data_IF_627318377431
#
_entry.id   IF_627318377431
#
_cell.length_a   1.000
_cell.length_b   1.000
_cell.length_c   1.000
_cell.angle_alpha   90.00
_cell.angle_beta   90.00
_cell.angle_gamma   90.00
#
_symmetry.space_group_name_H-M   'P 1'
#
loop_
_entity.id
_entity.type
_entity.pdbx_description
1 polymer ?
#
# COMPACT_ATOMS: atom_id res chain seq x y z
N UNK A 1 34.59 1.93 -16.22
CA UNK A 1 34.44 1.82 -15.00
C UNK A 1 33.31 2.32 -14.42
N UNK A 2 32.61 0.99 -14.05
CA UNK A 2 31.16 1.02 -13.29
C UNK A 2 29.81 1.11 -14.16
N UNK A 3 29.34 0.30 -14.45
CA UNK A 3 27.88 0.16 -15.00
C UNK A 3 27.18 0.30 -14.01
N UNK A 4 26.02 0.80 -13.95
CA UNK A 4 24.62 0.86 -13.00
C UNK A 4 24.19 -0.48 -12.72
N UNK A 5 24.67 -1.07 -11.60
CA UNK A 5 24.55 -2.36 -11.03
C UNK A 5 23.13 -2.09 -9.81
N UNK A 6 22.18 -1.07 -10.26
CA UNK A 6 21.15 0.15 -9.37
C UNK A 6 20.22 -1.04 -9.63
N UNK A 7 19.99 -2.82 -10.06
CA UNK A 7 18.53 -3.51 -10.12
C UNK A 7 18.17 -4.04 -8.78
N UNK A 8 17.62 -3.62 -8.08
CA UNK A 8 16.75 -4.14 -6.97
C UNK A 8 16.48 -5.52 -6.80
N UNK A 9 17.05 -6.17 -5.62
CA UNK A 9 16.68 -7.78 -5.98
C UNK A 9 15.68 -8.36 -6.14
N UNK A 10 15.10 -9.33 -7.11
CA UNK A 10 14.31 -9.69 -7.49
C UNK A 10 13.92 -11.22 -6.97
N UNK A 11 12.62 -11.37 -6.58
CA UNK A 11 12.66 -12.95 -5.93
C UNK A 11 11.88 -12.62 -4.51
N UNK A 12 11.60 -13.88 -3.57
CA UNK A 12 11.19 -13.59 -2.49
C UNK A 12 12.15 -13.04 -1.95
N UNK A 13 13.59 -13.30 -1.49
CA UNK A 13 14.23 -12.41 -0.16
C UNK A 13 14.35 -11.32 -1.06
N UNK A 14 14.28 -10.54 -2.01
CA UNK A 14 14.43 -9.29 -2.11
C UNK A 14 12.95 -8.52 -1.70
N UNK A 15 11.78 -9.24 -1.77
CA UNK A 15 10.96 -9.27 -1.22
C UNK A 15 11.00 -8.64 0.52
N UNK A 16 11.36 -9.77 1.15
CA UNK A 16 11.78 -9.65 2.50
C UNK A 16 12.54 -8.38 2.59
N UNK A 17 13.26 -8.37 2.40
CA UNK A 17 14.51 -7.34 2.22
C UNK A 17 13.75 -5.81 2.29
N UNK A 18 13.04 -5.59 1.20
CA UNK A 18 12.53 -4.42 0.77
C UNK A 18 11.39 -4.57 2.20
N UNK A 19 10.58 -5.14 2.57
CA UNK A 19 9.33 -5.24 3.66
C UNK A 19 10.47 -4.40 5.00
N UNK A 20 11.08 -5.77 4.91
CA UNK A 20 12.13 -4.83 6.27
C UNK A 20 12.73 -3.63 6.22
N UNK A 21 12.95 -3.53 4.98
CA UNK A 21 13.95 -1.50 5.15
C UNK A 21 12.67 -0.26 4.93
N UNK A 22 11.29 -1.20 4.46
CA UNK A 22 10.05 0.28 4.30
C UNK A 22 9.86 0.29 5.99
N UNK A 23 9.96 -0.65 6.80
CA UNK A 23 9.31 -1.07 8.19
C UNK A 23 9.86 0.10 9.16
N UNK A 24 11.55 -0.28 8.95
CA UNK A 24 12.80 -0.27 9.95
C UNK A 24 13.34 0.96 9.47
N UNK A 25 13.52 1.77 8.22
CA UNK A 25 14.07 2.39 7.30
C UNK A 25 13.51 3.53 6.94
N UNK A 26 12.12 3.71 6.75
CA UNK A 26 11.20 3.58 5.67
C UNK A 26 11.66 5.27 4.38
N UNK A 27 12.48 6.65 4.99
CA UNK A 27 13.21 7.38 4.54
C UNK A 27 14.00 6.66 3.42
N UNK A 28 15.27 6.02 3.66
CA UNK A 28 16.10 5.45 2.91
C UNK A 28 15.47 4.85 1.77
N UNK A 29 14.34 3.67 2.43
CA UNK A 29 13.58 2.64 1.66
C UNK A 29 12.91 3.27 0.47
N UNK A 30 12.06 4.60 0.82
CA UNK A 30 11.64 5.22 -0.35
C UNK A 30 12.28 6.21 -1.27
N UNK A 31 13.78 7.16 -0.70
CA UNK A 31 14.59 7.44 -1.63
C UNK A 31 15.73 6.69 -2.45
N UNK A 32 16.14 5.06 -2.28
CA UNK A 32 16.68 4.51 -2.90
C UNK A 32 15.88 3.31 -3.76
N UNK A 33 14.28 3.34 -3.30
CA UNK A 33 13.35 2.17 -3.52
C UNK A 33 12.62 2.70 -4.99
N UNK A 34 12.58 3.83 -5.57
CA UNK A 34 11.76 4.36 -6.26
C UNK A 34 12.44 3.89 -7.50
N UNK A 35 12.17 3.97 -8.82
CA UNK A 35 12.87 3.80 -9.81
C UNK A 35 11.76 4.45 -10.69
N UNK A 36 11.49 5.33 -11.34
CA UNK A 36 10.65 5.51 -12.05
C UNK A 36 10.52 4.90 -13.65
N UNK A 37 9.19 4.69 -14.19
CA UNK A 37 8.87 3.75 -15.23
C UNK A 37 9.26 2.09 -14.85
N UNK A 38 9.77 1.90 -13.83
CA UNK A 38 9.22 0.44 -13.49
C UNK A 38 8.48 -0.19 -12.00
N UNK A 39 7.51 -0.15 -12.59
CA UNK A 39 6.31 -0.26 -11.40
C UNK A 39 5.95 -2.18 -11.31
N UNK A 40 6.40 -2.53 -12.11
CA UNK A 40 6.74 -4.44 -11.70
C UNK A 40 6.79 -5.14 -10.91
N UNK A 41 8.33 -4.34 -9.64
CA UNK A 41 8.22 -4.60 -8.17
C UNK A 41 7.51 -4.16 -7.24
N UNK A 42 6.99 -2.96 -7.38
CA UNK A 42 5.89 -2.71 -6.32
C UNK A 42 4.65 -3.42 -6.22
N UNK A 43 4.02 -3.74 -7.86
CA UNK A 43 2.94 -4.60 -8.42
C UNK A 43 3.24 -5.75 -7.16
N UNK A 44 4.41 -6.62 -7.61
CA UNK A 44 4.92 -8.01 -7.18
C UNK A 44 4.47 -7.69 -5.60
N UNK A 45 5.17 -6.80 -4.99
CA UNK A 45 5.56 -6.63 -3.83
C UNK A 45 4.09 -6.87 -3.07
N UNK A 46 3.16 -5.39 -3.38
CA UNK A 46 1.64 -5.17 -2.88
C UNK A 46 1.17 -6.71 -3.40
N UNK A 47 1.01 -7.38 -4.37
CA UNK A 47 0.64 -9.03 -4.42
C UNK A 47 1.26 -9.74 -3.19
N UNK A 48 2.40 -9.82 -2.45
CA UNK A 48 3.02 -10.34 -1.76
C UNK A 48 2.54 -10.06 -0.05
N UNK A 49 2.18 -9.00 -0.03
CA UNK A 49 1.37 -8.11 1.44
C UNK A 49 0.06 -8.94 1.75
N UNK A 50 -0.86 -8.32 0.36
CA UNK A 50 -1.98 -8.81 0.08
C UNK A 50 -2.24 -10.54 0.57
N UNK A 51 -1.20 -11.29 -0.11
CA UNK A 51 -1.29 -12.53 0.09
C UNK A 51 -0.99 -13.04 1.32
N UNK A 52 0.18 -12.19 2.12
CA UNK A 52 -0.02 -12.21 3.72
C UNK A 52 -0.67 -12.06 4.14
N UNK A 53 -1.61 -11.28 4.13
CA UNK A 53 -2.88 -10.81 4.84
C UNK A 53 -3.88 -11.64 4.68
N UNK A 54 -4.18 -12.16 3.53
CA UNK A 54 -5.32 -12.93 3.02
C UNK A 54 -4.84 -14.45 3.97
N UNK A 55 -3.61 -14.86 4.11
CA UNK A 55 -3.36 -15.98 4.69
C UNK A 55 -3.68 -15.95 5.99
N UNK A 56 -3.39 -14.82 6.94
CA UNK A 56 -3.24 -14.77 8.00
C UNK A 56 -5.08 -14.60 8.56
N UNK A 57 -5.68 -13.86 7.58
CA UNK A 57 -7.21 -13.98 7.83
C UNK A 57 -7.59 -15.51 8.08
N UNK A 58 -7.41 -16.35 6.71
CA UNK A 58 -7.69 -17.25 6.56
C UNK A 58 -7.42 -18.55 8.05
N UNK A 59 -5.77 -18.36 8.46
CA UNK A 59 -5.27 -19.11 9.26
C UNK A 59 -6.15 -18.61 10.66
N UNK A 60 -6.14 -17.39 11.07
CA UNK A 60 -6.97 -17.17 12.21
C UNK A 60 -8.50 -17.28 12.26
N UNK A 61 -9.46 -17.01 10.98
CA UNK A 61 -10.94 -17.00 10.62
C UNK A 61 -11.33 -17.53 9.76
N UNK A 62 -11.04 -18.71 9.56
CA UNK A 62 -11.35 -19.48 8.30
C UNK A 62 -13.14 -19.62 8.43
N UNK A 63 -13.62 -19.50 9.05
CA UNK A 63 -15.28 -19.63 9.49
C UNK A 63 -16.37 -18.44 9.05
N UNK A 64 -15.34 -16.69 8.65
CA UNK A 64 -15.54 -15.79 8.08
C UNK A 64 -15.31 -15.59 6.60
N UNK A 65 -14.74 -16.56 6.41
CA UNK A 65 -14.47 -16.89 4.88
C UNK A 65 -15.95 -16.79 3.83
N UNK A 66 -15.88 -15.98 2.64
CA UNK A 66 -17.01 -16.41 2.06
C UNK A 66 -16.48 -17.75 1.07
N UNK A 67 -18.23 -18.48 1.64
CA UNK A 67 -18.53 -19.93 1.07
C UNK A 67 -18.67 -19.61 -0.60
N UNK A 68 -17.93 -20.15 -1.16
CA UNK A 68 -17.67 -19.97 -2.77
C UNK A 68 -18.11 -21.86 -3.58
N UNK A 69 -17.76 -22.10 -2.63
CA UNK A 69 -18.03 -24.03 -2.83
C UNK A 69 -18.36 -24.63 -1.61
N UNK A 70 -19.81 -24.64 -1.70
CA UNK A 70 -20.65 -25.10 -0.43
C UNK A 70 -19.96 -26.37 -0.02
N UNK A 71 -19.61 -27.35 -0.48
CA UNK A 71 -18.96 -28.76 -0.27
C UNK A 71 -17.93 -29.11 0.08
N UNK A 72 -16.96 -27.82 -0.04
CA UNK A 72 -15.67 -27.63 0.38
C UNK A 72 -15.03 -26.61 1.06
N UNK A 73 -15.00 -26.08 2.21
CA UNK A 73 -14.63 -24.88 2.88
C UNK A 73 -13.19 -24.57 2.72
N UNK A 74 -11.95 -25.68 2.62
CA UNK A 74 -10.97 -25.41 1.54
C UNK A 74 -10.67 -24.53 0.44
N UNK A 75 -11.43 -25.66 -0.71
CA UNK A 75 -11.35 -25.07 -1.91
C UNK A 75 -11.94 -23.42 -1.87
N UNK A 76 -13.20 -23.46 -0.99
CA UNK A 76 -13.67 -22.15 -0.70
C UNK A 76 -12.44 -20.93 -0.62
N UNK A 77 -11.78 -21.44 0.68
CA UNK A 77 -10.71 -20.51 1.06
C UNK A 77 -9.57 -20.32 0.00
N UNK A 78 -9.14 -21.46 -1.10
CA UNK A 78 -8.32 -21.54 -1.93
C UNK A 78 -8.81 -20.41 -3.23
N UNK A 79 -9.72 -20.63 -3.75
CA UNK A 79 -10.52 -19.58 -4.49
C UNK A 79 -10.72 -18.23 -4.07
N UNK A 80 -11.22 -17.66 -3.08
CA UNK A 80 -11.35 -16.46 -2.03
C UNK A 80 -9.65 -15.84 -2.22
N UNK A 81 -8.10 -16.82 -1.72
CA UNK A 81 -6.84 -15.78 -1.86
C UNK A 81 -6.93 -15.94 -3.04
N UNK A 82 -7.32 -16.92 -4.55
CA UNK A 82 -6.64 -16.59 -5.61
C UNK A 82 -7.00 -15.45 -6.51
N UNK A 83 -8.45 -15.48 -5.76
CA UNK A 83 -9.24 -14.12 -5.66
C UNK A 83 -8.77 -12.81 -5.75
N UNK A 84 -8.02 -13.07 -4.28
CA UNK A 84 -6.98 -12.08 -3.51
C UNK A 84 -5.99 -11.65 -4.34
N UNK A 85 -5.14 -12.22 -4.57
CA UNK A 85 -3.52 -11.86 -4.93
C UNK A 85 -3.99 -11.60 -6.74
N UNK A 86 -4.88 -12.46 -7.46
CA UNK A 86 -5.16 -12.40 -8.93
C UNK A 86 -5.58 -11.53 -9.16
N UNK A 87 -6.55 -10.75 -8.56
CA UNK A 87 -7.54 -9.56 -8.88
C UNK A 87 -7.54 -8.45 -8.12
N UNK A 88 -8.17 -8.44 -6.89
CA UNK A 88 -7.99 -8.02 -5.51
C UNK A 88 -7.15 -6.97 -5.48
N UNK A 89 -5.98 -7.79 -5.35
CA UNK A 89 -4.75 -6.63 -4.63
C UNK A 89 -4.45 -5.82 -6.36
N UNK A 90 -3.45 -6.05 -7.64
CA UNK A 90 -3.76 -5.33 -8.39
C UNK A 90 -4.67 -4.45 -8.41
N UNK A 91 -6.03 -4.58 -8.79
CA UNK A 91 -7.41 -3.62 -8.91
C UNK A 91 -6.77 -2.70 -7.80
N UNK A 92 -7.00 -3.47 -6.62
CA UNK A 92 -6.98 -2.58 -4.83
C UNK A 92 -5.59 -1.38 -5.34
N UNK A 93 -4.63 -1.92 -5.78
CA UNK A 93 -3.46 -1.07 -6.01
C UNK A 93 -3.77 0.11 -7.05
N UNK A 94 -3.94 -0.26 -7.87
CA UNK A 94 -4.17 0.71 -9.28
C UNK A 94 -5.41 1.99 -8.88
N UNK A 95 -6.13 1.13 -8.27
CA UNK A 95 -7.44 2.13 -7.48
C UNK A 95 -6.78 3.20 -6.47
N UNK A 96 -6.17 2.88 -6.11
CA UNK A 96 -5.55 3.19 -4.54
C UNK A 96 -4.41 4.01 -5.26
N UNK A 97 -3.44 3.73 -5.78
CA UNK A 97 -2.63 4.55 -6.81
C UNK A 97 -3.27 6.16 -7.76
N UNK A 98 -4.47 5.50 -8.49
CA UNK A 98 -5.02 6.23 -9.11
C UNK A 98 -5.86 7.78 -8.04
N UNK A 99 -5.98 6.93 -7.07
CA UNK A 99 -6.74 8.44 -6.05
C UNK A 99 -5.56 8.80 -5.04
N UNK A 100 -4.34 8.55 -4.67
CA UNK A 100 -3.28 8.57 -4.79
C UNK A 100 -2.50 9.93 -5.96
N UNK A 101 -2.52 9.55 -7.23
CA UNK A 101 -1.98 10.41 -8.13
C UNK A 101 -2.95 11.61 -8.64
N UNK A 102 -4.17 11.56 -8.16
CA UNK A 102 -5.22 12.82 -8.12
C UNK A 102 -4.83 13.55 -7.28
N UNK A 103 -4.76 12.71 -5.94
CA UNK A 103 -4.33 13.70 -4.71
C UNK A 103 -3.25 14.45 -4.53
N UNK A 104 -2.43 13.93 -4.75
CA UNK A 104 -0.92 14.93 -4.99
C UNK A 104 -0.71 15.75 -6.19
N UNK A 105 -1.46 15.39 -7.41
CA UNK A 105 -1.67 16.62 -8.54
C UNK A 105 -1.92 17.82 -7.85
N UNK A 106 -3.74 17.76 -7.47
CA UNK A 106 -3.96 18.83 -6.39
C UNK A 106 -3.39 19.05 -5.23
N UNK A 107 -2.60 18.37 -4.53
CA UNK A 107 -1.81 19.16 -3.59
C UNK A 107 -0.43 19.70 -3.98
N UNK A 108 -0.63 19.24 -5.52
CA UNK A 108 0.71 20.33 -5.88
C UNK A 108 0.43 21.52 -6.95
N UNK A 109 -0.85 21.89 -6.63
CA UNK A 109 -1.60 23.32 -7.42
C UNK A 109 -0.78 24.34 -6.57
N UNK A 110 -0.27 25.42 -7.38
CA UNK A 110 0.47 26.71 -7.01
C UNK A 110 -0.60 27.54 -7.61
N UNK A 111 -0.85 28.57 -7.02
CA UNK A 111 -1.92 30.08 -7.65
C UNK A 111 -1.05 31.06 -6.73
N UNK A 112 -0.15 31.27 -8.33
CA UNK A 112 0.77 32.60 -7.98
C UNK A 112 0.32 33.55 -9.57
N UNK A 113 0.17 35.08 -8.66
CA UNK A 113 -0.48 35.59 -9.42
C UNK A 113 -1.61 35.83 -10.38
N UNK A 114 -2.76 35.19 -9.99
CA UNK A 114 -3.75 34.81 -10.77
C UNK A 114 -3.56 33.50 -11.65
N UNK A 115 -2.38 33.06 -11.93
CA UNK A 115 -2.43 31.71 -12.65
C UNK A 115 -1.99 30.04 -11.89
N UNK A 116 -2.18 29.54 -12.48
CA UNK A 116 -1.78 27.96 -12.25
C UNK A 116 -0.73 27.53 -12.83
N UNK A 117 -0.11 26.88 -12.06
CA UNK A 117 0.98 26.14 -12.08
C UNK A 117 1.31 24.62 -11.13
N UNK A 118 1.66 23.66 -11.62
CA UNK A 118 2.37 22.35 -10.51
C UNK A 118 3.41 22.41 -10.40
N UNK A 119 3.22 22.74 -8.86
CA UNK A 119 5.11 22.06 -8.08
C UNK A 119 5.59 21.28 -9.12
N UNK A 120 6.76 20.87 -8.94
CA UNK A 120 7.71 19.55 -9.33
C UNK A 120 7.69 18.35 -8.30
N UNK A 121 7.10 17.37 -8.73
CA UNK A 121 6.87 16.22 -7.98
C UNK A 121 7.12 14.83 -8.75
N UNK A 122 7.37 13.80 -8.21
CA UNK A 122 7.26 12.99 -8.69
C UNK A 122 6.24 12.02 -9.84
N UNK A 123 6.28 11.45 -10.81
CA UNK A 123 5.80 10.78 -11.56
C UNK A 123 4.16 9.52 -11.57
N UNK A 124 3.56 8.94 -11.85
CA UNK A 124 2.31 7.94 -12.40
C UNK A 124 2.74 6.75 -11.12
N UNK A 125 4.05 6.13 -11.79
CA UNK A 125 5.16 5.36 -11.60
C UNK A 125 5.97 5.14 -10.38
N UNK A 126 5.95 6.50 -9.63
CA UNK A 126 6.64 6.50 -8.12
C UNK A 126 5.71 6.42 -7.19
N UNK A 127 4.76 7.20 -7.92
CA UNK A 127 3.23 7.08 -6.75
C UNK A 127 2.68 5.55 -6.58
N UNK A 128 2.67 4.82 -7.48
CA UNK A 128 2.20 3.39 -7.51
C UNK A 128 3.54 2.81 -6.45
N UNK A 129 4.48 3.26 -6.75
CA UNK A 129 5.62 2.21 -5.75
C UNK A 129 5.34 2.56 -4.34
N UNK A 130 5.44 4.49 -4.70
CA UNK A 130 5.20 4.79 -2.82
C UNK A 130 3.92 4.10 -1.89
N UNK A 131 2.25 4.24 -2.44
CA UNK A 131 1.15 3.41 -2.37
C UNK A 131 1.66 1.63 -2.23
N UNK A 132 2.19 1.11 -3.06
CA UNK A 132 3.00 -0.22 -2.51
C UNK A 132 3.62 -0.60 -1.96
N UNK A 133 4.55 -0.07 -1.48
CA UNK A 133 5.83 -0.17 -0.40
C UNK A 133 5.06 0.73 0.69
N UNK A 134 3.96 1.40 0.99
CA UNK A 134 3.32 1.88 2.15
C UNK A 134 2.50 0.55 2.59
N UNK A 135 2.20 0.28 2.08
CA UNK A 135 1.47 -1.33 2.74
C UNK A 135 1.79 -2.36 3.58
N UNK A 136 2.66 -2.18 3.58
CA UNK A 136 4.24 -3.27 3.83
C UNK A 136 3.43 -3.80 6.10
N UNK A 137 2.93 -2.87 6.12
CA UNK A 137 2.64 -3.50 7.96
C UNK A 137 1.25 -4.11 7.71
N UNK A 138 0.45 -3.92 6.73
CA UNK A 138 -0.63 -4.59 6.13
C UNK A 138 -0.47 -6.20 6.15
N UNK A 139 0.73 -6.70 5.78
CA UNK A 139 1.34 -7.76 5.54
C UNK A 139 0.98 -8.82 6.86
N UNK A 140 1.12 -8.21 7.74
CA UNK A 140 0.80 -8.59 9.83
C UNK A 140 -1.06 -8.47 10.10
N UNK A 141 -1.52 -7.45 9.53
CA UNK A 141 -2.84 -7.08 9.79
C UNK A 141 -3.86 -8.48 8.89
N UNK A 142 -3.63 -9.27 8.70
CA UNK A 142 -4.49 -10.57 8.18
C UNK A 142 -5.32 -11.25 9.83
N UNK A 143 -4.31 -11.35 10.76
CA UNK A 143 -5.31 -11.77 12.04
C UNK A 143 -6.80 -11.56 12.37
N UNK A 144 -7.45 -11.50 12.80
CA UNK A 144 -8.92 -10.98 13.02
C UNK A 144 -8.45 -10.45 14.45
N UNK A 145 -7.64 -9.62 14.93
CA UNK A 145 -7.16 -8.63 15.79
C UNK A 145 -7.47 -7.39 15.91
N UNK A 146 -8.48 -6.66 16.02
CA UNK A 146 -8.75 -5.03 15.31
C UNK A 146 -7.71 -4.38 15.58
N UNK A 147 -7.11 -4.26 16.91
CA UNK A 147 -5.76 -3.45 17.47
C UNK A 147 -4.80 -3.39 16.67
N UNK A 148 -4.56 -4.88 16.17
CA UNK A 148 -3.38 -5.13 15.38
C UNK A 148 -3.65 -4.76 14.37
N UNK A 149 -4.60 -4.73 13.49
CA UNK A 149 -5.32 -4.20 12.37
C UNK A 149 -5.64 -2.75 11.90
N UNK A 150 -5.83 -1.65 13.07
CA UNK A 150 -5.88 -0.41 13.31
C UNK A 150 -4.26 -0.36 13.44
N UNK A 151 -3.32 -0.40 13.93
CA UNK A 151 -2.24 -0.23 14.36
C UNK A 151 -1.35 -0.23 12.77
N UNK A 152 -1.30 -1.74 12.15
CA UNK A 152 -0.77 -1.52 10.86
C UNK A 152 -1.56 -0.42 9.80
N UNK A 153 -3.05 -0.09 10.03
CA UNK A 153 -3.80 0.65 9.17
C UNK A 153 -2.99 2.04 9.44
N UNK A 154 -2.41 2.22 10.49
CA UNK A 154 -2.22 3.46 10.89
C UNK A 154 -1.03 3.97 10.40
N UNK A 155 0.09 2.77 10.83
CA UNK A 155 1.23 2.69 10.57
C UNK A 155 1.49 2.92 8.74
N UNK A 156 0.66 2.15 8.27
CA UNK A 156 0.60 2.28 6.69
C UNK A 156 0.38 3.60 6.17
N UNK A 157 -0.46 4.53 6.66
CA UNK A 157 -0.47 6.08 6.36
C UNK A 157 0.31 6.81 6.96
N UNK A 158 1.00 6.45 7.67
CA UNK A 158 2.36 6.81 8.35
C UNK A 158 3.49 6.77 7.71
N UNK A 159 3.76 5.61 7.01
CA UNK A 159 4.86 4.87 5.60
C UNK A 159 4.35 6.05 4.06
N UNK A 160 3.04 5.93 3.82
CA UNK A 160 2.68 6.54 3.00
C UNK A 160 2.95 8.00 3.11
N UNK A 161 2.70 8.62 3.82
CA UNK A 161 2.89 10.44 4.06
C UNK A 161 4.83 10.74 4.31
N UNK A 162 5.51 9.62 4.69
CA UNK A 162 7.03 9.73 4.68
C UNK A 162 7.14 9.53 2.91
N UNK A 163 6.74 8.17 2.00
CA UNK A 163 7.00 8.20 0.56
C UNK A 163 6.47 9.23 0.22
N UNK A 164 5.50 9.77 0.39
CA UNK A 164 5.07 10.90 -0.66
C UNK A 164 6.05 12.36 -0.34
N UNK A 165 6.58 12.55 0.97
CA UNK A 165 7.46 13.32 1.34
C UNK A 165 8.53 13.34 0.46
N UNK A 166 9.67 12.13 0.62
CA UNK A 166 10.17 11.45 -0.18
C UNK A 166 10.39 11.92 -1.27
N UNK A 167 9.33 11.47 -2.73
CA UNK A 167 9.12 10.94 -3.44
C UNK A 167 8.86 12.30 -4.25
N UNK A 168 7.28 13.08 -3.69
CA UNK A 168 6.75 14.28 -4.17
C UNK A 168 7.69 15.70 -3.52
N UNK A 169 8.79 15.73 -2.63
CA UNK A 169 9.06 16.88 -2.42
C UNK A 169 7.96 17.89 -1.56
N UNK A 170 6.42 17.27 -1.16
CA UNK A 170 5.37 18.23 -0.76
C UNK A 170 6.15 18.29 0.77
N UNK A 171 5.42 19.58 0.87
CA UNK A 171 5.46 20.16 2.08
C UNK A 171 4.34 19.74 2.72
N UNK A 172 4.93 19.64 4.84
CA UNK A 172 3.89 18.70 5.41
C UNK A 172 2.43 18.73 5.38
N UNK A 173 1.99 19.86 5.26
CA UNK A 173 0.52 20.37 5.05
C UNK A 173 -0.33 19.35 3.62
N UNK A 174 0.70 19.70 2.77
CA UNK A 174 0.10 18.95 1.18
C UNK A 174 0.17 17.54 1.31
N UNK A 175 1.23 17.45 1.75
CA UNK A 175 1.48 15.45 2.39
C UNK A 175 0.70 15.19 2.58
N UNK A 176 -0.03 16.12 3.94
CA UNK A 176 -1.14 15.30 4.58
C UNK A 176 -2.38 15.05 3.63
N UNK A 177 -2.49 16.60 3.10
CA UNK A 177 -3.96 16.12 2.03
C UNK A 177 -3.59 15.27 1.15
N UNK A 178 -3.04 15.23 0.60
CA UNK A 178 -2.80 13.81 -0.70
C UNK A 178 -2.53 12.54 -0.21
N UNK A 179 -1.94 12.36 1.00
CA UNK A 179 -2.10 11.00 1.52
C UNK A 179 -3.16 10.25 1.99
N UNK A 180 -4.04 11.23 2.67
CA UNK A 180 -5.12 10.54 3.25
C UNK A 180 -6.11 9.77 2.86
N UNK A 181 -6.58 10.58 1.45
CA UNK A 181 -7.89 10.09 0.61
C UNK A 181 -7.02 8.84 0.25
N UNK A 182 -5.61 8.24 -0.24
CA UNK A 182 -5.68 6.95 -0.67
C UNK A 182 -5.38 6.16 0.31
N UNK A 183 -4.79 6.60 1.55
CA UNK A 183 -4.62 5.91 2.92
C UNK A 183 -6.03 5.08 3.43
N UNK A 184 -6.98 6.36 3.50
CA UNK A 184 -8.48 5.82 3.51
C UNK A 184 -9.10 4.53 2.50
N UNK A 185 -8.62 5.07 1.44
CA UNK A 185 -9.16 4.07 0.54
C UNK A 185 -8.40 2.57 0.56
N UNK A 186 -7.25 2.68 0.11
CA UNK A 186 -6.43 1.31 0.04
C UNK A 186 -6.18 0.72 1.79
N UNK A 187 -6.03 1.27 2.71
CA UNK A 187 -6.03 0.49 4.06
C UNK A 187 -6.47 0.86 5.27
N UNK A 188 -7.31 1.32 4.67
CA UNK A 188 -8.47 1.91 5.59
C UNK A 188 -9.86 0.93 5.51
N UNK A 189 -10.30 0.81 3.74
CA UNK A 189 -11.23 -0.34 3.18
C UNK A 189 -10.77 -1.59 2.69
N UNK A 190 -10.00 -1.46 2.22
CA UNK A 190 -9.20 -2.56 1.05
C UNK A 190 -8.71 -3.20 2.17
N UNK A 191 -7.72 -3.34 3.24
CA UNK A 191 -7.34 -4.01 4.60
C UNK A 191 -8.44 -3.75 5.58
N UNK A 192 -9.37 -3.22 5.51
CA UNK A 192 -10.42 -3.38 6.55
C UNK A 192 -9.87 -2.34 7.72
N UNK A 193 -8.94 -1.64 7.85
CA UNK A 193 -8.67 -1.01 9.03
C UNK A 193 -9.74 -0.09 9.84
N UNK A 194 -10.75 0.24 8.59
CA UNK A 194 -11.61 1.65 9.32
C UNK A 194 -12.78 0.86 10.00
N UNK A 195 -13.26 -0.69 9.20
CA UNK A 195 -14.13 -1.79 9.92
C UNK A 195 -12.90 -1.84 10.84
N UNK A 196 -11.95 -2.51 11.54
CA UNK A 196 -11.61 -2.79 12.77
C UNK A 196 -11.61 -1.52 13.88
N UNK A 197 -11.40 0.04 13.45
CA UNK A 197 -11.97 0.89 14.34
C UNK A 197 -13.00 1.35 14.94
N UNK A 198 -14.19 0.77 13.62
CA UNK A 198 -15.52 0.69 14.26
C UNK A 198 -15.87 -0.26 14.99
N UNK A 199 -15.49 -0.93 15.10
CA UNK A 199 -15.63 -2.57 16.18
C UNK A 199 -14.98 -1.98 17.58
N UNK A 200 -13.68 -1.38 17.91
CA UNK A 200 -13.16 -0.73 18.99
C UNK A 200 -14.25 0.32 19.18
N UNK A 201 -14.73 0.74 18.49
CA UNK A 201 -15.24 2.13 18.92
C UNK A 201 -16.94 1.75 19.82
N UNK A 202 -17.53 0.53 19.00
CA UNK A 202 -18.77 0.40 19.47
C UNK A 202 -19.47 0.88 18.21
N UNK A 203 -19.42 0.95 17.16
CA UNK A 203 -20.21 1.87 16.35
C UNK A 203 -20.42 1.10 15.30
#
# INVERSE_FOLDING_TARGET
MSGSSGGRPRGPRGIARTWAEVLVRPRRAFANGITPGDQAPALTFAVAVAAAFTLGWIASDPAAMPVVVPSSPLLSQAVVFLVVVALAAPVGLHLTAAAATVAVVVASVEIADGHFSLRDRGGVSETVQAVAYASSPMALAGPAIPELRVACGAYAAVLLFVGFREVHGLGPLRTAVAAVPPAALGYGVGYRAVAAARTLLGA
#
